data_IF_408851605702
#
_entry.id   IF_408851605702
#
_cell.length_a   1.000
_cell.length_b   1.000
_cell.length_c   1.000
_cell.angle_alpha   90.00
_cell.angle_beta   90.00
_cell.angle_gamma   90.00
#
_symmetry.space_group_name_H-M   'P 1'
#
loop_
_entity.id
_entity.type
_entity.pdbx_description
1 polymer ?
#
# COMPACT_ATOMS: atom_id res chain seq x y z
N UNK A 1 -0.86 -10.06 0.07
CA UNK A 1 -0.54 -8.39 0.99
C UNK A 1 -1.44 -7.67 -0.68
N UNK A 2 -1.89 -6.45 -0.41
CA UNK A 2 -2.68 -5.55 -1.07
C UNK A 2 -1.82 -3.85 -0.70
N UNK A 3 -0.93 -3.22 -1.58
CA UNK A 3 -0.13 -1.97 -1.22
C UNK A 3 -1.72 -1.12 -1.29
N UNK A 4 -1.99 -0.10 -0.66
CA UNK A 4 -2.36 1.46 -0.81
C UNK A 4 -1.14 2.12 -0.85
N UNK A 5 -1.95 3.28 -1.46
CA UNK A 5 -1.07 4.49 -1.69
C UNK A 5 -2.17 5.92 -0.59
N UNK A 6 -1.27 6.85 -0.83
CA UNK A 6 -1.33 8.16 -0.13
C UNK A 6 -1.03 8.87 -0.69
N UNK A 7 -2.12 9.88 -0.77
CA UNK A 7 -2.02 11.78 -1.90
C UNK A 7 -1.74 12.55 -0.39
N UNK A 8 -1.48 13.48 -0.73
CA UNK A 8 -0.70 14.42 0.12
C UNK A 8 -1.79 15.98 -0.21
N UNK A 9 -2.89 16.07 0.10
CA UNK A 9 -3.78 17.46 -0.16
C UNK A 9 -4.05 18.25 0.76
N UNK A 10 -3.85 19.58 0.85
CA UNK A 10 -4.33 20.72 1.73
C UNK A 10 -3.50 20.36 2.96
N UNK A 11 -2.81 20.14 3.01
CA UNK A 11 -1.78 20.05 4.40
C UNK A 11 -2.10 18.51 4.73
N UNK A 12 -2.60 17.75 4.48
CA UNK A 12 -2.70 16.33 5.00
C UNK A 12 -2.75 15.18 4.58
N UNK A 13 -2.77 14.02 4.83
CA UNK A 13 -2.58 12.42 3.98
C UNK A 13 -3.67 12.31 4.30
N UNK A 14 -3.89 11.33 2.75
CA UNK A 14 -5.49 10.69 2.60
C UNK A 14 -5.18 9.66 1.87
N UNK A 15 -5.10 8.34 2.50
CA UNK A 15 -5.23 7.18 2.19
C UNK A 15 -6.05 6.61 1.28
N UNK A 16 -5.65 5.88 0.24
CA UNK A 16 -6.85 5.56 -0.61
C UNK A 16 -6.26 4.25 -1.33
N UNK A 17 -7.20 3.34 -1.52
CA UNK A 17 -7.46 2.29 -2.59
C UNK A 17 -6.85 2.37 -3.99
N UNK A 18 -5.81 1.83 -4.32
CA UNK A 18 -5.75 2.25 -5.83
C UNK A 18 -6.43 1.35 -7.05
N UNK A 19 -7.11 0.33 -6.48
CA UNK A 19 -8.11 -0.42 -7.40
C UNK A 19 -9.41 0.23 -8.31
N UNK A 20 -9.81 1.32 -6.94
CA UNK A 20 -10.77 2.51 -7.66
C UNK A 20 -12.21 1.78 -7.21
N UNK A 21 -13.00 2.78 -7.94
CA UNK A 21 -14.64 2.80 -7.82
C UNK A 21 -15.03 1.57 -8.87
N UNK A 22 -15.77 0.70 -8.54
CA UNK A 22 -16.80 0.27 -9.87
C UNK A 22 -17.70 -0.98 -8.75
N UNK A 23 -18.58 -1.41 -10.02
CA UNK A 23 -19.92 -1.91 -9.75
C UNK A 23 -19.69 -3.41 -9.14
N UNK A 24 -19.93 -3.00 -7.31
CA UNK A 24 -19.80 -3.86 -6.68
C UNK A 24 -18.83 -3.62 -5.30
N UNK A 25 -18.21 -2.21 -5.64
CA UNK A 25 -17.16 -2.04 -5.15
C UNK A 25 -17.21 -0.43 -4.64
N UNK A 26 -16.58 0.09 -3.42
CA UNK A 26 -17.06 1.45 -2.89
C UNK A 26 -15.30 1.78 -2.95
N UNK A 27 -14.70 2.04 -3.76
CA UNK A 27 -12.98 2.30 -3.17
C UNK A 27 -12.79 3.77 -4.03
N UNK A 28 -13.59 4.62 -4.35
CA UNK A 28 -14.05 5.45 -4.51
C UNK A 28 -13.11 7.13 -3.67
N UNK A 29 -12.35 7.79 -4.48
CA UNK A 29 -11.22 8.80 -3.74
C UNK A 29 -12.45 9.86 -3.19
N UNK A 30 -11.44 9.54 -1.38
CA UNK A 30 -12.30 10.33 -0.49
C UNK A 30 -11.30 11.00 0.60
N UNK A 31 -11.65 12.15 0.34
CA UNK A 31 -11.04 13.47 1.70
C UNK A 31 -11.30 12.82 3.34
N UNK A 32 -12.20 12.68 2.91
CA UNK A 32 -13.05 12.53 4.29
C UNK A 32 -13.01 11.20 5.47
N UNK A 33 -11.94 10.70 4.67
CA UNK A 33 -11.96 9.11 5.25
C UNK A 33 -11.93 8.10 3.89
N UNK A 34 -11.19 6.89 4.56
CA UNK A 34 -10.29 5.91 3.47
C UNK A 34 -11.47 4.92 3.02
N UNK A 35 -11.56 4.73 1.89
CA UNK A 35 -13.00 3.67 1.33
C UNK A 35 -11.82 2.37 0.57
N UNK A 36 -11.99 1.70 1.17
CA UNK A 36 -11.34 -0.13 0.90
C UNK A 36 -12.39 -0.90 0.44
N UNK A 37 -11.65 -1.12 -0.80
CA UNK A 37 -12.48 -2.20 -1.95
C UNK A 37 -13.11 -3.59 -1.13
N UNK A 38 -12.12 -3.92 -0.11
CA UNK A 38 -12.50 -4.99 0.99
C UNK A 38 -11.25 -4.48 2.23
N UNK A 39 -11.77 -4.44 3.40
CA UNK A 39 -11.68 -4.20 4.43
C UNK A 39 -10.93 -5.36 5.00
N UNK A 40 -9.40 -5.79 5.76
CA UNK A 40 -9.39 -6.49 6.28
C UNK A 40 -10.32 -6.97 7.84
N UNK A 41 -10.23 -8.46 7.40
CA UNK A 41 -10.66 -9.52 8.29
C UNK A 41 -9.73 -10.30 9.37
N UNK A 42 -9.47 -9.44 10.98
CA UNK A 42 -8.82 -10.01 11.73
C UNK A 42 -9.16 -11.02 11.64
N UNK A 43 -9.95 -11.99 11.91
CA UNK A 43 -10.93 -13.13 12.04
C UNK A 43 -9.69 -14.10 11.35
N UNK A 44 -9.57 -14.16 10.09
CA UNK A 44 -8.72 -14.23 8.96
C UNK A 44 -7.15 -14.81 9.38
N UNK A 45 -6.83 -12.95 10.19
CA UNK A 45 -5.78 -12.55 10.23
C UNK A 45 -4.96 -11.66 9.68
N UNK A 46 -5.94 -11.41 8.77
CA UNK A 46 -5.78 -10.10 7.95
C UNK A 46 -5.11 -9.14 9.29
N UNK A 47 -4.51 -7.91 8.17
CA UNK A 47 -3.61 -6.75 9.35
C UNK A 47 -3.78 -5.31 8.12
N UNK A 48 -4.35 -3.95 8.75
CA UNK A 48 -3.84 -3.08 7.73
C UNK A 48 -2.61 -2.60 8.72
N UNK A 49 -1.53 -1.89 7.64
CA UNK A 49 -0.29 -1.21 8.12
C UNK A 49 -0.86 0.24 8.04
N UNK A 50 -0.99 1.20 8.93
CA UNK A 50 -1.33 2.35 8.83
C UNK A 50 -0.19 3.40 9.02
N UNK A 51 1.17 2.74 9.28
CA UNK A 51 2.13 3.85 8.89
C UNK A 51 2.41 4.11 7.10
N UNK A 52 2.56 5.33 6.84
CA UNK A 52 2.99 6.26 5.80
C UNK A 52 4.29 6.97 5.84
N UNK A 53 4.99 6.30 4.26
CA UNK A 53 6.32 6.84 4.25
C UNK A 53 6.03 7.81 3.22
N UNK A 54 6.48 8.64 3.25
CA UNK A 54 6.58 10.00 2.44
C UNK A 54 7.19 9.79 1.14
N UNK A 55 8.49 8.94 1.32
CA UNK A 55 9.52 8.62 0.78
C UNK A 55 9.57 6.92 0.70
N UNK A 56 9.93 6.89 -0.51
CA UNK A 56 10.57 4.94 -0.31
C UNK A 56 11.97 4.85 0.71
N UNK A 57 12.32 3.75 1.42
CA UNK A 57 13.79 3.50 1.82
C UNK A 57 14.44 3.21 0.67
N UNK A 58 15.34 3.62 0.39
CA UNK A 58 16.54 3.75 -0.30
C UNK A 58 16.86 1.88 -0.91
N UNK A 59 17.18 1.45 0.47
CA UNK A 59 17.44 -0.03 0.47
C UNK A 59 16.28 -0.94 -0.26
N UNK A 60 15.28 -0.93 0.01
CA UNK A 60 13.94 -1.09 -0.77
C UNK A 60 14.01 -0.73 -2.05
N UNK A 61 13.74 0.29 -2.31
CA UNK A 61 14.00 0.74 -3.29
C UNK A 61 15.05 0.34 -4.76
N UNK A 62 16.22 0.42 -4.37
CA UNK A 62 17.48 -0.45 -5.14
C UNK A 62 17.00 -2.00 -5.12
N UNK A 63 16.95 -2.52 -4.34
CA UNK A 63 16.36 -4.43 -4.56
C UNK A 63 15.40 -3.99 -5.62
N UNK A 64 14.27 -3.42 -5.46
CA UNK A 64 12.94 -3.59 -6.12
C UNK A 64 13.42 -3.26 -8.00
N UNK A 65 14.60 -2.35 -7.94
CA UNK A 65 14.83 -1.77 -9.29
C UNK A 65 16.36 -2.82 -10.05
N UNK A 66 17.10 -3.47 -9.08
CA UNK A 66 17.69 -4.40 -9.33
C UNK A 66 17.37 -5.55 -9.63
N UNK A 67 16.11 -6.28 -9.09
CA UNK A 67 15.78 -7.68 -9.43
C UNK A 67 14.32 -7.88 -10.72
N UNK A 68 15.57 -8.41 -11.42
CA UNK A 68 15.27 -8.91 -12.77
C UNK A 68 14.04 -10.03 -12.66
N UNK A 69 13.34 -10.44 -11.19
CA UNK A 69 12.32 -11.18 -11.17
C UNK A 69 11.99 -11.73 -10.19
N UNK A 70 10.56 -11.78 -9.87
CA UNK A 70 10.48 -12.23 -8.70
C UNK A 70 10.78 -13.16 -7.12
N UNK A 71 11.13 -14.45 -7.76
CA UNK A 71 12.15 -15.30 -7.12
C UNK A 71 13.86 -14.51 -6.86
N UNK A 72 14.35 -14.03 -7.59
CA UNK A 72 15.71 -13.16 -7.15
C UNK A 72 14.91 -11.43 -6.26
N UNK A 73 14.37 -10.86 -6.23
CA UNK A 73 13.29 -10.23 -5.25
C UNK A 73 13.17 -10.68 -3.84
N UNK A 74 12.57 -12.20 -3.90
CA UNK A 74 11.82 -12.69 -2.91
C UNK A 74 13.78 -13.13 -1.89
N UNK A 75 14.19 -13.53 -2.55
CA UNK A 75 15.73 -13.76 -1.62
C UNK A 75 16.42 -12.28 -1.35
N UNK A 76 16.32 -10.86 -1.86
CA UNK A 76 17.36 -9.65 -1.60
C UNK A 76 16.58 -8.88 -1.04
N UNK A 77 15.14 -9.08 -0.83
CA UNK A 77 14.57 -8.22 0.14
C UNK A 77 14.88 -7.88 1.44
N UNK A 78 15.03 -6.93 1.70
CA UNK A 78 15.69 -6.96 3.48
C UNK A 78 14.19 -7.10 4.28
N UNK A 79 14.78 -7.61 5.33
CA UNK A 79 13.94 -8.22 6.43
C UNK A 79 13.95 -7.37 7.80
N UNK A 80 14.77 -6.34 7.68
CA UNK A 80 14.62 -4.68 8.51
C UNK A 80 15.15 -3.80 7.93
N UNK A 81 14.33 -2.56 8.33
CA UNK A 81 15.28 -1.41 7.20
C UNK A 81 15.74 -0.65 9.35
#
# INVERSE_FOLDING_TARGET
>A
MHGLVAVRFNGAWHRQDPRGNKPGVDAQFSLDGERLAFTPDPALGETDCPVLYAAPHPAVLDTLKSAGDRPHLWRTLPTAL
#
